data_IF_216797171674
#
_entry.id   IF_216797171674
#
_cell.length_a   1.000
_cell.length_b   1.000
_cell.length_c   1.000
_cell.angle_alpha   90.00
_cell.angle_beta   90.00
_cell.angle_gamma   90.00
#
_symmetry.space_group_name_H-M   'P 1'
#
loop_
_entity.id
_entity.type
_entity.pdbx_description
1 polymer ?
#
# COMPACT_ATOMS: atom_id res chain seq x y z
N UNK A 1 -21.36 -4.71 -3.12
CA UNK A 1 -20.73 -4.28 -1.65
C UNK A 1 -20.41 -3.15 -1.97
N UNK A 2 -21.99 -2.15 -1.22
CA UNK A 2 -21.68 -0.55 -1.32
C UNK A 2 -20.85 -0.16 0.44
N UNK A 3 -19.79 0.26 -0.04
CA UNK A 3 -19.39 1.17 1.23
C UNK A 3 -20.07 2.38 1.68
N UNK A 4 -20.51 2.61 2.72
CA UNK A 4 -21.23 3.88 3.30
C UNK A 4 -19.85 4.35 3.23
N UNK A 5 -20.70 6.00 2.91
CA UNK A 5 -19.62 6.70 2.85
C UNK A 5 -19.54 7.43 4.24
N UNK A 6 -18.62 7.03 5.08
CA UNK A 6 -18.14 7.44 6.61
C UNK A 6 -18.11 9.41 5.97
N UNK A 7 -17.94 9.97 7.09
CA UNK A 7 -17.14 11.29 7.31
C UNK A 7 -15.62 10.93 7.10
N UNK A 8 -15.37 11.72 5.77
CA UNK A 8 -13.99 12.06 5.57
C UNK A 8 -12.94 12.08 6.83
N UNK A 9 -12.65 11.56 7.69
CA UNK A 9 -11.88 11.73 8.86
C UNK A 9 -10.39 12.07 7.79
N UNK A 10 -10.06 13.72 8.01
CA UNK A 10 -8.31 13.30 7.19
C UNK A 10 -7.49 12.86 8.22
N UNK A 11 -6.82 11.89 8.04
CA UNK A 11 -5.66 11.08 8.82
C UNK A 11 -4.49 12.44 9.09
N UNK A 12 -4.04 12.14 10.46
CA UNK A 12 -2.47 13.38 9.78
C UNK A 12 -1.64 12.35 9.08
N UNK A 13 -0.88 12.84 9.15
CA UNK A 13 0.52 12.49 8.44
C UNK A 13 1.45 11.29 9.87
N UNK A 14 1.74 10.20 9.04
CA UNK A 14 2.43 9.42 10.50
C UNK A 14 3.48 8.72 9.82
N UNK A 15 4.44 8.22 10.75
CA UNK A 15 5.87 7.51 10.06
C UNK A 15 5.14 5.78 9.26
N UNK A 16 5.84 5.62 8.59
CA UNK A 16 6.12 4.39 8.20
C UNK A 16 6.27 2.99 9.14
N UNK A 17 7.10 3.60 10.66
CA UNK A 17 7.36 2.24 11.37
C UNK A 17 5.97 2.60 12.40
N UNK A 18 4.90 3.60 12.00
CA UNK A 18 3.40 3.60 12.75
C UNK A 18 2.51 2.92 12.37
N UNK A 19 2.63 2.78 10.93
CA UNK A 19 2.03 1.43 10.04
C UNK A 19 1.92 0.18 10.66
N UNK A 20 1.04 -1.12 9.86
CA UNK A 20 1.29 -2.01 10.26
C UNK A 20 2.31 -3.23 8.33
N UNK A 21 1.89 -1.54 7.69
CA UNK A 21 2.76 -1.93 6.13
C UNK A 21 2.66 -3.32 5.63
N UNK A 22 1.37 -3.59 5.38
CA UNK A 22 0.43 -4.95 4.79
C UNK A 22 -0.26 -4.90 3.47
N UNK A 23 0.54 -3.56 2.85
CA UNK A 23 -0.45 -3.89 1.45
C UNK A 23 0.34 -2.87 0.84
N UNK A 24 0.41 -2.88 -0.76
CA UNK A 24 1.08 -2.45 -1.62
C UNK A 24 -0.01 -2.09 -2.99
N UNK A 25 0.85 -1.48 -3.71
CA UNK A 25 -0.26 -0.33 -4.79
C UNK A 25 0.92 -0.93 -6.03
N UNK A 26 0.73 -0.99 -7.39
CA UNK A 26 1.74 -1.07 -8.66
C UNK A 26 2.33 0.09 -8.61
N UNK A 27 3.54 0.68 -9.40
CA UNK A 27 4.05 2.03 -9.57
C UNK A 27 3.30 2.31 -11.02
N UNK A 28 3.33 1.92 -11.64
CA UNK A 28 2.53 1.76 -13.20
C UNK A 28 1.27 2.13 -13.14
N UNK A 29 0.74 3.51 -13.21
CA UNK A 29 -0.71 3.68 -13.74
C UNK A 29 -1.67 2.54 -15.09
N UNK A 30 -0.91 2.01 -15.80
CA UNK A 30 -1.50 1.12 -16.75
C UNK A 30 -1.75 -0.07 -16.26
N UNK A 31 -1.14 -0.21 -14.95
CA UNK A 31 -1.98 -1.13 -14.30
C UNK A 31 -2.01 -1.06 -12.67
N UNK A 32 -3.11 -0.90 -12.49
CA UNK A 32 -4.06 0.29 -11.25
C UNK A 32 -4.00 -0.95 -10.22
N UNK A 33 -3.28 -1.62 -9.74
CA UNK A 33 -3.46 -2.85 -8.95
C UNK A 33 -3.13 -2.74 -7.07
N UNK A 34 -4.21 -2.72 -6.60
CA UNK A 34 -4.05 -3.06 -4.65
C UNK A 34 -4.01 -4.17 -4.19
N UNK A 35 -2.74 -4.11 -3.19
CA UNK A 35 -2.75 -5.44 -2.77
C UNK A 35 -3.16 -5.47 -1.38
N UNK A 36 -3.74 -6.08 -0.45
CA UNK A 36 -3.23 -6.35 0.90
C UNK A 36 -2.89 -7.91 1.55
N UNK A 37 -2.03 -7.72 2.16
CA UNK A 37 -0.97 -9.08 2.30
C UNK A 37 -0.91 -9.39 3.79
N UNK A 38 -0.61 -10.38 3.87
CA UNK A 38 -0.17 -11.05 5.49
C UNK A 38 1.29 -10.33 6.39
N UNK A 39 2.04 -10.08 4.49
CA UNK A 39 3.35 -9.77 5.29
C UNK A 39 3.39 -8.33 5.49
N UNK A 40 4.46 -8.02 5.65
CA UNK A 40 4.66 -6.33 5.86
C UNK A 40 5.88 -6.22 4.86
N UNK A 41 7.34 -4.75 4.77
CA UNK A 41 7.81 -4.62 3.72
C UNK A 41 9.11 -4.36 4.45
N UNK A 42 9.66 -4.97 6.29
CA UNK A 42 10.45 -5.52 6.65
C UNK A 42 11.14 -7.40 6.10
N UNK A 43 12.42 -7.21 5.76
CA UNK A 43 13.44 -8.07 5.36
C UNK A 43 12.59 -9.18 5.95
N UNK A 44 13.01 -9.31 7.39
CA UNK A 44 13.03 -10.69 8.21
C UNK A 44 11.30 -11.15 8.15
N UNK A 45 10.86 -10.31 6.97
CA UNK A 45 8.97 -11.10 7.08
C UNK A 45 9.07 -11.81 5.79
N UNK A 46 10.22 -11.46 4.49
CA UNK A 46 10.57 -11.97 3.32
C UNK A 46 10.76 -13.57 3.26
N UNK A 47 11.22 -13.96 4.62
CA UNK A 47 11.71 -15.56 4.58
C UNK A 47 10.28 -15.89 5.35
N UNK A 48 9.10 -15.50 5.59
CA UNK A 48 7.83 -16.20 5.87
C UNK A 48 6.70 -16.57 5.10
N UNK A 49 6.14 -17.85 5.42
CA UNK A 49 4.96 -18.16 4.62
C UNK A 49 3.52 -16.87 4.26
N UNK A 50 3.01 -16.08 3.68
CA UNK A 50 1.89 -15.86 3.05
C UNK A 50 1.25 -15.32 1.88
N UNK A 51 -0.24 -14.68 2.35
CA UNK A 51 -0.79 -14.50 0.76
C UNK A 51 -1.06 -13.42 0.54
N UNK A 52 -1.63 -12.43 -0.68
CA UNK A 52 -2.46 -11.56 -0.90
C UNK A 52 -3.49 -11.17 -1.50
N UNK A 53 -4.24 -10.71 -1.37
CA UNK A 53 -5.60 -10.54 -2.36
C UNK A 53 -5.06 -8.65 -2.63
N UNK A 54 -5.00 -9.21 -4.54
CA UNK A 54 -5.17 -7.78 -5.04
C UNK A 54 -6.00 -7.53 -5.74
N UNK A 55 -6.37 -6.48 -6.08
CA UNK A 55 -7.87 -5.67 -6.57
C UNK A 55 -7.30 -5.25 -7.94
N UNK A 56 -7.51 -5.32 -9.40
CA UNK A 56 -7.15 -4.13 -10.27
C UNK A 56 -8.54 -2.86 -10.06
N UNK A 57 -8.27 -1.74 -9.48
CA UNK A 57 -9.25 -0.86 -9.32
C UNK A 57 -8.39 0.14 -9.24
N UNK A 58 -8.78 1.13 -10.35
CA UNK A 58 -8.31 2.65 -10.18
C UNK A 58 -8.07 3.83 -9.38
N UNK A 59 -9.80 3.42 -8.75
CA UNK A 59 -10.11 4.05 -7.83
C UNK A 59 -9.79 4.44 -6.32
N UNK A 60 -9.80 2.35 -6.28
CA UNK A 60 -8.72 2.13 -4.50
C UNK A 60 -7.55 2.95 -4.75
N UNK A 61 -6.77 2.33 -6.06
CA UNK A 61 -5.39 2.69 -5.84
C UNK A 61 -4.96 4.11 -5.75
N UNK A 62 -5.82 4.94 -6.56
CA UNK A 62 -5.72 6.39 -6.61
C UNK A 62 -5.76 6.75 -5.22
N UNK A 63 -6.72 6.23 -4.10
CA UNK A 63 -6.90 6.56 -2.82
C UNK A 63 -5.44 6.14 -1.73
N UNK A 64 -5.06 5.31 -1.96
CA UNK A 64 -3.81 4.53 -1.56
C UNK A 64 -2.56 4.99 -2.02
N UNK A 65 -2.50 5.50 -3.47
CA UNK A 65 -1.77 6.59 -4.07
C UNK A 65 -1.62 7.86 -3.22
N UNK A 66 -2.50 8.33 -2.84
CA UNK A 66 -2.74 10.16 -2.21
C UNK A 66 -2.53 9.91 -0.59
N UNK A 67 -2.13 8.85 -0.04
CA UNK A 67 -1.64 8.55 1.71
C UNK A 67 -0.27 8.93 1.29
N UNK A 68 0.66 8.09 0.23
CA UNK A 68 2.01 8.35 0.22
C UNK A 68 2.63 9.62 -0.07
N UNK A 69 3.10 10.08 0.89
CA UNK A 69 3.95 11.44 1.28
C UNK A 69 5.44 11.68 0.73
N UNK A 70 5.97 10.47 0.49
CA UNK A 70 7.32 9.87 0.42
C UNK A 70 7.73 8.49 -0.23
N UNK A 71 8.52 8.25 -0.91
CA UNK A 71 8.91 7.37 -2.20
C UNK A 71 10.46 7.05 -1.32
N UNK A 72 10.92 6.30 -0.86
CA UNK A 72 12.04 6.05 -0.59
C UNK A 72 12.62 5.32 -2.00
N UNK A 73 13.77 5.73 -2.66
CA UNK A 73 14.63 5.10 -4.02
C UNK A 73 15.22 4.22 -4.08
N UNK A 74 15.07 3.00 -4.82
CA UNK A 74 15.75 2.09 -4.85
C UNK A 74 17.17 2.31 -4.74
N UNK A 75 18.44 1.62 -4.26
CA UNK A 75 19.74 1.49 -4.01
C UNK A 75 20.06 1.52 -5.54
N UNK A 76 20.58 1.94 -6.18
CA UNK A 76 21.50 1.70 -7.47
C UNK A 76 22.19 1.28 -7.51
N UNK A 77 22.45 0.20 -7.92
CA UNK A 77 23.62 -1.69 -7.97
C UNK A 77 24.46 -0.47 -8.94
N UNK A 78 25.61 0.02 -9.25
CA UNK A 78 26.85 0.42 -9.50
C UNK A 78 27.62 -0.58 -9.67
#
# INVERSE_FOLDING_TARGET
MKFKTGNIHTTGEWLYTQDHAKWAITVNLNFACVCIADLNRIEAQSKRGGGSLCFNDNDLWKQFRDIIKLVEACPKYT
#
